data_IF_127427581660
#
_entry.id   IF_127427581660
#
_cell.length_a   1.000
_cell.length_b   1.000
_cell.length_c   1.000
_cell.angle_alpha   90.00
_cell.angle_beta   90.00
_cell.angle_gamma   90.00
#
_symmetry.space_group_name_H-M   'P 1'
#
loop_
_entity.id
_entity.type
_entity.pdbx_description
1 polymer ?
#
# COMPACT_ATOMS: atom_id res chain seq x y z
N UNK A 1 -7.11 30.05 -32.32
CA UNK A 1 -8.15 30.58 -31.05
C UNK A 1 -7.52 30.67 -30.12
N UNK A 2 -6.49 31.17 -29.43
CA UNK A 2 -5.82 30.65 -28.20
C UNK A 2 -6.33 31.96 -26.89
N UNK A 3 -7.70 32.35 -27.07
CA UNK A 3 -8.44 33.34 -26.06
C UNK A 3 -9.05 32.32 -24.73
N UNK A 4 -9.22 31.15 -25.25
CA UNK A 4 -10.09 30.06 -24.19
C UNK A 4 -8.90 29.59 -23.22
N UNK A 5 -8.44 29.28 -23.68
CA UNK A 5 -7.27 28.68 -22.91
C UNK A 5 -6.65 30.11 -21.42
N UNK A 6 -6.53 31.06 -22.40
CA UNK A 6 -6.07 32.66 -21.74
C UNK A 6 -6.86 32.66 -20.51
N UNK A 7 -8.01 32.50 -20.85
CA UNK A 7 -9.22 33.22 -19.89
C UNK A 7 -9.22 31.67 -18.52
N UNK A 8 -9.33 30.82 -19.20
CA UNK A 8 -9.23 29.61 -18.16
C UNK A 8 -8.15 29.48 -17.43
N UNK A 9 -6.86 29.64 -18.02
CA UNK A 9 -5.82 29.71 -17.11
C UNK A 9 -5.48 30.76 -15.92
N UNK A 10 -6.45 31.93 -16.37
CA UNK A 10 -6.40 33.09 -15.85
C UNK A 10 -7.63 32.95 -14.71
N UNK A 11 -8.61 32.35 -14.91
CA UNK A 11 -9.52 32.05 -13.72
C UNK A 11 -8.98 31.34 -12.98
N UNK A 12 -9.00 29.97 -13.31
CA UNK A 12 -8.09 29.06 -12.78
C UNK A 12 -6.69 29.45 -11.69
N UNK A 13 -6.09 30.53 -12.48
CA UNK A 13 -5.29 31.13 -11.43
C UNK A 13 -5.67 31.99 -10.71
N UNK A 14 -6.53 32.72 -10.57
CA UNK A 14 -7.17 33.79 -9.52
C UNK A 14 -7.80 33.14 -8.88
N UNK A 15 -8.60 32.08 -9.06
CA UNK A 15 -9.21 31.39 -8.02
C UNK A 15 -8.05 30.26 -7.21
N UNK A 16 -7.38 30.08 -7.51
CA UNK A 16 -6.54 29.24 -6.85
C UNK A 16 -5.06 29.95 -5.87
N UNK A 17 -5.26 31.08 -6.18
CA UNK A 17 -4.23 32.58 -5.83
C UNK A 17 -5.41 32.86 -4.91
N UNK A 18 -6.54 33.03 -4.74
CA UNK A 18 -8.11 33.31 -3.47
C UNK A 18 -7.61 32.14 -2.52
N UNK A 19 -7.69 31.07 -3.20
CA UNK A 19 -7.69 29.87 -2.24
C UNK A 19 -6.01 29.59 -1.53
N UNK A 20 -5.13 29.98 -2.14
CA UNK A 20 -3.84 30.22 -1.03
C UNK A 20 -3.75 31.63 -0.08
N UNK A 21 -5.05 32.59 -0.72
CA UNK A 21 -4.55 33.91 0.03
C UNK A 21 -5.60 33.81 0.99
N UNK A 22 -6.34 33.26 1.42
CA UNK A 22 -7.75 32.80 2.41
C UNK A 22 -6.59 31.98 3.58
N UNK A 23 -5.72 31.16 3.04
CA UNK A 23 -4.99 30.64 3.96
C UNK A 23 -3.38 30.28 3.83
N UNK A 24 -2.40 30.90 4.80
CA UNK A 24 -1.60 31.55 4.67
C UNK A 24 -0.59 30.92 5.00
N UNK A 25 -0.75 29.70 4.63
CA UNK A 25 0.65 28.45 4.18
C UNK A 25 0.36 27.54 3.49
N UNK A 26 1.39 26.82 2.56
CA UNK A 26 1.14 25.39 1.61
C UNK A 26 1.28 24.15 2.79
N UNK A 27 -0.46 24.03 2.87
CA UNK A 27 -0.54 22.64 3.54
C UNK A 27 -1.39 21.77 2.59
N UNK A 28 -1.12 20.58 2.64
CA UNK A 28 -1.65 19.08 2.60
C UNK A 28 -2.61 19.63 2.13
N UNK A 29 -3.78 19.89 3.17
CA UNK A 29 -5.16 19.81 3.46
C UNK A 29 -6.01 20.91 2.12
N UNK A 30 -5.22 21.85 1.62
CA UNK A 30 -4.88 22.56 0.34
C UNK A 30 -5.27 21.75 -0.86
N UNK A 31 -4.07 21.35 -0.72
CA UNK A 31 -4.08 19.94 -2.38
C UNK A 31 -4.95 19.06 -2.60
N UNK A 32 -5.11 18.42 -1.27
CA UNK A 32 -6.43 17.37 -1.67
C UNK A 32 -7.71 18.02 -1.92
N UNK A 33 -8.12 18.67 -1.09
CA UNK A 33 -9.39 19.52 -1.65
C UNK A 33 -9.24 20.48 -2.58
N UNK A 34 -8.49 20.93 -3.25
CA UNK A 34 -7.71 21.29 -4.30
C UNK A 34 -7.88 20.30 -5.83
N UNK A 35 -7.96 19.00 -5.24
CA UNK A 35 -7.85 17.63 -6.48
C UNK A 35 -9.06 17.45 -6.25
N UNK A 36 -9.97 17.36 -5.37
CA UNK A 36 -11.34 16.91 -4.70
C UNK A 36 -12.02 17.75 -5.56
N UNK A 37 -11.66 19.02 -5.67
CA UNK A 37 -12.88 20.16 -6.18
C UNK A 37 -12.65 20.47 -8.23
N UNK A 38 -11.40 20.60 -8.53
CA UNK A 38 -11.17 20.71 -10.09
C UNK A 38 -10.41 19.71 -10.35
N UNK A 39 -10.47 18.29 -10.06
CA UNK A 39 -9.54 17.19 -10.79
C UNK A 39 -7.96 17.29 -10.99
N UNK A 40 -7.73 16.65 -12.02
CA UNK A 40 -6.31 16.74 -11.95
C UNK A 40 -5.61 17.39 -13.54
N UNK A 41 -7.16 17.27 -14.67
CA UNK A 41 -6.77 17.77 -15.37
C UNK A 41 -7.98 18.36 -15.54
N UNK A 42 -7.77 19.72 -17.03
CA UNK A 42 -9.26 20.01 -17.36
C UNK A 42 -9.12 19.87 -19.15
N UNK A 43 -10.04 19.95 -19.71
CA UNK A 43 -10.60 19.41 -20.94
C UNK A 43 -10.30 20.80 -21.44
N UNK A 44 -9.44 20.22 -22.86
CA UNK A 44 -8.67 21.68 -23.69
C UNK A 44 -9.51 21.43 -24.84
N UNK A 45 -10.06 20.05 -25.49
CA UNK A 45 -11.04 20.18 -26.37
C UNK A 45 -11.60 19.15 -26.42
N UNK A 46 -12.61 19.16 -27.04
CA UNK A 46 -13.69 18.08 -27.36
C UNK A 46 -14.40 17.62 -29.08
N UNK A 47 -14.26 16.69 -29.06
CA UNK A 47 -14.76 16.58 -30.38
C UNK A 47 -16.24 15.75 -30.25
N UNK A 48 -17.14 17.13 -31.43
CA UNK A 48 -19.01 16.42 -31.24
C UNK A 48 -19.00 15.68 -32.17
N UNK A 49 -19.78 14.59 -32.19
CA UNK A 49 -20.43 13.97 -33.64
C UNK A 49 -21.11 12.33 -32.95
N UNK A 50 -20.59 11.22 -33.53
CA UNK A 50 -20.94 9.95 -33.54
C UNK A 50 -19.56 8.75 -33.14
N UNK A 51 -19.84 8.34 -32.61
CA UNK A 51 -19.24 7.13 -32.19
C UNK A 51 -20.01 5.89 -31.47
N UNK A 52 -19.64 4.76 -32.73
CA UNK A 52 -19.94 3.62 -32.33
C UNK A 52 -18.78 2.52 -32.44
N UNK A 53 -18.95 2.10 -30.77
CA UNK A 53 -17.68 0.64 -30.23
C UNK A 53 -18.20 0.00 -30.34
N UNK A 54 -17.54 -1.45 -30.17
CA UNK A 54 -17.51 -2.76 -29.98
C UNK A 54 -16.16 -2.66 -29.12
N UNK A 55 -16.89 -3.66 -27.76
CA UNK A 55 -15.80 -3.51 -26.61
C UNK A 55 -16.01 -5.02 -26.65
N UNK A 56 -14.36 -5.79 -26.50
CA UNK A 56 -14.66 -7.22 -26.77
C UNK A 56 -13.31 -7.96 -25.50
N UNK A 57 -14.45 -8.15 -24.56
CA UNK A 57 -13.24 -8.73 -23.17
C UNK A 57 -13.35 -10.69 -23.16
N UNK A 58 -12.11 -10.75 -23.34
CA UNK A 58 -11.87 -12.30 -23.01
C UNK A 58 -11.55 -12.72 -21.00
N UNK A 59 -12.22 -13.49 -20.67
CA UNK A 59 -12.12 -13.87 -19.61
C UNK A 59 -10.74 -15.02 -19.48
N UNK A 60 -10.45 -15.02 -18.07
CA UNK A 60 -9.12 -16.24 -17.76
C UNK A 60 -9.07 -17.13 -18.09
N UNK A 61 -11.04 -17.87 -17.99
CA UNK A 61 -11.45 -19.13 -18.18
C UNK A 61 -11.77 -19.51 -19.95
N UNK A 62 -11.26 -18.49 -20.90
CA UNK A 62 -11.59 -18.52 -22.29
C UNK A 62 -10.32 -19.45 -23.00
N UNK A 63 -11.13 -20.46 -23.90
CA UNK A 63 -9.89 -21.69 -24.67
C UNK A 63 -9.36 -20.94 -26.11
N UNK A 64 -9.52 -19.63 -26.18
CA UNK A 64 -9.55 -19.09 -27.23
C UNK A 64 -7.60 -18.84 -27.34
N UNK A 65 -7.25 -18.78 -28.52
CA UNK A 65 -5.73 -18.50 -28.61
C UNK A 65 -6.02 -16.68 -29.04
N UNK A 66 -4.82 -15.87 -29.10
CA UNK A 66 -4.73 -14.29 -29.16
C UNK A 66 -5.43 -14.31 -30.81
N UNK A 67 -4.75 -14.89 -31.61
CA UNK A 67 -5.27 -15.41 -33.51
C UNK A 67 -6.81 -15.37 -33.54
N UNK A 68 -7.32 -16.42 -32.78
CA UNK A 68 -9.05 -16.67 -32.92
C UNK A 68 -10.08 -15.53 -32.38
N UNK A 69 -9.21 -14.57 -31.10
CA UNK A 69 -9.86 -13.69 -30.70
C UNK A 69 -10.00 -12.39 -31.92
N UNK A 70 -8.72 -11.96 -32.50
CA UNK A 70 -8.76 -11.36 -33.67
C UNK A 70 -9.62 -11.51 -34.74
N UNK A 71 -9.65 -12.70 -35.19
CA UNK A 71 -10.75 -13.10 -36.21
C UNK A 71 -12.13 -13.00 -35.38
N UNK A 72 -12.32 -13.04 -34.52
CA UNK A 72 -13.55 -13.05 -33.77
C UNK A 72 -13.78 -11.85 -33.50
N UNK A 73 -13.11 -10.77 -33.08
CA UNK A 73 -13.43 -9.16 -33.11
C UNK A 73 -13.67 -8.64 -34.74
N UNK A 74 -12.88 -9.47 -35.55
CA UNK A 74 -13.18 -8.73 -37.34
C UNK A 74 -14.62 -9.60 -37.85
N UNK A 75 -15.10 -10.53 -37.21
CA UNK A 75 -16.22 -11.00 -37.58
C UNK A 75 -17.48 -9.97 -36.86
N UNK A 76 -17.25 -9.50 -35.61
CA UNK A 76 -18.17 -8.58 -34.95
C UNK A 76 -18.00 -7.37 -36.02
N UNK A 77 -17.11 -6.98 -36.29
CA UNK A 77 -16.67 -5.78 -36.64
C UNK A 77 -17.46 -5.61 -38.47
N UNK A 78 -17.33 -6.59 -38.99
CA UNK A 78 -17.99 -6.95 -40.21
C UNK A 78 -18.89 -7.38 -40.00
N UNK A 79 -19.87 -7.75 -38.82
CA UNK A 79 -21.61 -7.73 -39.02
C UNK A 79 -22.16 -6.39 -38.54
N UNK A 80 -21.04 -5.80 -37.84
CA UNK A 80 -21.78 -4.48 -37.11
C UNK A 80 -21.59 -3.01 -38.22
N UNK A 81 -20.36 -3.49 -38.93
CA UNK A 81 -19.94 -2.28 -39.43
C UNK A 81 -20.65 -2.35 -41.20
N UNK A 82 -20.47 -3.37 -41.39
CA UNK A 82 -20.73 -2.92 -43.15
C UNK A 82 -21.55 -3.01 -43.65
N UNK A 83 -22.17 -2.80 -44.96
CA UNK A 83 -23.23 -2.08 -45.41
C UNK A 83 -23.78 -3.42 -46.20
N UNK A 84 -24.60 -4.26 -45.39
CA UNK A 84 -25.40 -5.20 -46.06
C UNK A 84 -26.80 -4.88 -46.44
N UNK A 85 -27.06 -4.39 -47.78
CA UNK A 85 -28.07 -4.10 -48.13
C UNK A 85 -29.47 -5.53 -48.52
N UNK A 86 -28.74 -6.87 -47.99
CA UNK A 86 -28.83 -8.12 -47.88
C UNK A 86 -28.38 -9.06 -47.14
N UNK A 87 -28.79 -9.32 -45.65
CA UNK A 87 -28.08 -10.28 -45.15
C UNK A 87 -29.54 -10.43 -44.05
N UNK A 88 -30.13 -11.67 -44.81
CA UNK A 88 -31.04 -12.29 -43.60
C UNK A 88 -30.96 -12.61 -41.91
N UNK A 89 -32.16 -12.18 -41.42
CA UNK A 89 -31.82 -12.37 -39.88
C UNK A 89 -31.21 -13.55 -39.60
N UNK A 90 -29.74 -13.97 -39.69
CA UNK A 90 -29.04 -14.96 -38.86
C UNK A 90 -28.79 -14.73 -37.43
N UNK A 91 -29.30 -15.22 -36.48
CA UNK A 91 -29.86 -15.05 -35.21
C UNK A 91 -28.49 -14.80 -34.33
N UNK A 92 -28.05 -14.01 -33.01
CA UNK A 92 -27.55 -13.73 -32.56
C UNK A 92 -26.39 -14.93 -32.48
N UNK A 93 -25.29 -14.96 -32.79
CA UNK A 93 -23.94 -15.31 -32.93
C UNK A 93 -23.72 -15.67 -31.62
N UNK A 94 -23.66 -17.15 -31.44
CA UNK A 94 -23.56 -18.11 -29.99
C UNK A 94 -22.51 -17.76 -29.50
N UNK A 95 -22.35 -16.46 -29.06
CA UNK A 95 -20.94 -15.56 -28.60
C UNK A 95 -20.45 -16.41 -26.77
N UNK A 96 -21.24 -16.78 -26.45
CA UNK A 96 -21.67 -16.68 -24.92
C UNK A 96 -20.79 -18.82 -24.81
N UNK A 97 -20.63 -19.35 -25.80
CA UNK A 97 -20.40 -20.99 -25.26
C UNK A 97 -18.42 -20.62 -25.53
N UNK A 98 -18.28 -19.49 -25.53
CA UNK A 98 -16.13 -19.27 -25.55
C UNK A 98 -15.80 -18.17 -24.36
N UNK A 99 -16.52 -17.71 -23.30
CA UNK A 99 -16.38 -16.84 -22.07
C UNK A 99 -15.94 -15.75 -22.36
N UNK A 100 -16.59 -15.45 -23.91
CA UNK A 100 -16.35 -14.23 -24.35
C UNK A 100 -16.91 -12.67 -24.16
N UNK A 101 -17.06 -11.69 -23.69
CA UNK A 101 -18.65 -10.50 -22.99
C UNK A 101 -17.86 -9.71 -24.42
N UNK A 102 -18.74 -9.47 -25.10
CA UNK A 102 -19.00 -8.69 -26.06
C UNK A 102 -19.81 -7.10 -25.83
N UNK A 103 -19.41 -6.06 -25.94
CA UNK A 103 -20.10 -4.85 -25.62
C UNK A 103 -20.43 -3.50 -26.76
N UNK A 104 -21.84 -3.90 -26.42
CA UNK A 104 -22.04 -2.37 -28.09
C UNK A 104 -22.25 -1.06 -27.47
N UNK A 105 -21.54 0.15 -27.29
CA UNK A 105 -21.79 1.55 -26.75
C UNK A 105 -21.41 2.54 -27.90
N UNK A 106 -23.04 2.93 -28.09
CA UNK A 106 -22.99 4.22 -29.12
C UNK A 106 -22.75 5.41 -28.05
N UNK A 107 -22.48 6.95 -28.90
CA UNK A 107 -22.81 8.00 -28.32
C UNK A 107 -22.91 8.79 -29.41
N UNK A 108 -23.99 9.79 -29.44
CA UNK A 108 -24.34 10.37 -30.38
C UNK A 108 -25.33 9.75 -31.73
N UNK A 109 -26.33 10.61 -32.43
CA UNK A 109 -27.14 9.98 -33.05
C UNK A 109 -28.33 9.31 -32.11
N UNK A 110 -29.44 8.65 -33.28
CA UNK A 110 -30.44 7.68 -32.36
C UNK A 110 -30.07 6.56 -32.04
N UNK A 111 -30.11 5.93 -30.90
CA UNK A 111 -29.37 4.58 -30.44
C UNK A 111 -30.70 3.72 -30.50
N UNK A 112 -32.01 4.44 -31.03
CA UNK A 112 -33.08 3.43 -31.37
C UNK A 112 -32.35 2.55 -33.11
N UNK A 113 -32.05 3.05 -33.83
CA UNK A 113 -31.96 3.09 -35.43
C UNK A 113 -30.14 1.25 -35.12
N UNK A 114 -31.67 0.53 -35.83
CA UNK A 114 -30.35 -0.59 -35.52
C UNK A 114 -28.86 -1.08 -36.51
N UNK A 115 -29.30 -0.27 -38.02
CA UNK A 115 -28.28 0.01 -38.68
C UNK A 115 -27.16 0.94 -38.51
N UNK A 116 -26.00 0.84 -38.99
CA UNK A 116 -24.98 1.57 -38.38
C UNK A 116 -25.10 2.51 -39.86
N UNK A 117 -25.39 2.56 -40.81
CA UNK A 117 -25.32 3.60 -41.88
C UNK A 117 -26.30 4.41 -41.32
N UNK A 118 -27.75 3.85 -41.28
CA UNK A 118 -28.93 4.59 -40.94
C UNK A 118 -28.54 5.81 -39.63
N UNK A 119 -27.80 4.85 -38.87
CA UNK A 119 -27.64 5.75 -37.25
C UNK A 119 -26.20 6.63 -37.80
N UNK A 120 -25.57 6.46 -38.55
CA UNK A 120 -24.55 7.85 -38.94
C UNK A 120 -25.31 8.56 -39.40
N UNK A 121 -26.37 8.61 -40.46
CA UNK A 121 -27.29 9.78 -41.20
C UNK A 121 -27.86 10.73 -39.67
N UNK A 122 -28.23 9.95 -39.01
CA UNK A 122 -28.89 10.60 -37.66
C UNK A 122 -28.04 11.33 -37.16
N UNK A 123 -26.31 11.41 -36.86
CA UNK A 123 -25.69 11.72 -36.32
C UNK A 123 -25.56 13.34 -36.29
N UNK A 124 -25.99 13.55 -37.33
CA UNK A 124 -25.58 15.22 -37.49
C UNK A 124 -26.77 15.86 -36.72
N UNK A 125 -27.97 15.48 -36.20
CA UNK A 125 -29.12 15.96 -36.13
C UNK A 125 -28.88 15.87 -34.77
N UNK A 126 -28.26 14.82 -34.03
CA UNK A 126 -28.44 14.61 -32.22
C UNK A 126 -26.98 14.13 -32.14
N UNK A 127 -25.81 14.99 -32.01
CA UNK A 127 -24.06 15.07 -32.13
C UNK A 127 -24.07 15.38 -30.59
N UNK A 128 -23.24 13.75 -30.02
CA UNK A 128 -22.74 14.00 -28.68
C UNK A 128 -21.05 14.24 -28.82
N UNK A 129 -20.54 14.37 -27.17
CA UNK A 129 -19.34 14.34 -27.42
C UNK A 129 -18.50 12.83 -27.50
N UNK A 130 -17.52 12.59 -27.94
CA UNK A 130 -17.43 11.60 -28.81
C UNK A 130 -15.45 11.56 -28.82
N UNK A 131 -15.49 12.77 -28.02
CA UNK A 131 -13.54 12.13 -27.79
C UNK A 131 -13.53 13.47 -26.89
N UNK A 132 -12.45 13.66 -25.96
CA UNK A 132 -12.16 14.65 -25.08
C UNK A 132 -9.85 14.92 -25.01
N UNK A 133 -10.11 16.31 -25.52
CA UNK A 133 -8.62 16.33 -24.65
C UNK A 133 -8.19 16.63 -23.74
N UNK A 134 -7.32 16.13 -22.55
CA UNK A 134 -7.07 17.14 -21.43
C UNK A 134 -6.23 17.42 -21.26
N UNK A 135 -5.54 18.75 -20.46
CA UNK A 135 -4.15 19.32 -20.54
C UNK A 135 -4.30 19.34 -18.43
N UNK A 136 -2.92 18.99 -18.17
CA UNK A 136 -2.73 19.36 -16.72
C UNK A 136 -3.12 20.44 -15.80
N UNK A 137 -3.88 20.59 -14.64
CA UNK A 137 -3.97 21.80 -13.96
C UNK A 137 -2.86 22.18 -13.84
N UNK A 138 -2.01 21.55 -13.35
CA UNK A 138 -0.84 22.30 -12.92
C UNK A 138 0.07 23.13 -14.43
N UNK A 139 0.15 22.54 -15.04
CA UNK A 139 0.69 23.17 -16.49
C UNK A 139 0.02 24.84 -16.28
N UNK A 140 -1.59 24.96 -16.13
CA UNK A 140 -2.10 26.17 -16.41
C UNK A 140 -1.72 26.97 -15.24
N UNK A 141 -1.18 26.59 -14.04
CA UNK A 141 -1.30 27.31 -12.70
C UNK A 141 0.56 27.82 -12.80
N UNK A 142 1.49 27.52 -13.88
CA UNK A 142 2.78 28.37 -14.09
C UNK A 142 2.99 29.26 -13.37
N UNK A 143 3.55 29.95 -12.85
CA UNK A 143 4.01 31.05 -11.97
C UNK A 143 3.40 31.49 -10.66
N UNK A 144 2.85 30.38 -9.81
CA UNK A 144 2.00 30.72 -8.78
C UNK A 144 3.26 30.00 -8.16
N UNK A 145 3.23 30.69 -6.92
CA UNK A 145 3.52 29.89 -5.51
C UNK A 145 3.31 28.74 -5.24
N UNK A 146 4.20 27.76 -4.77
CA UNK A 146 4.10 26.58 -4.29
C UNK A 146 3.40 25.44 -4.65
N UNK A 147 3.53 25.91 -6.25
CA UNK A 147 2.34 24.66 -7.04
C UNK A 147 3.49 23.59 -7.47
N UNK A 148 4.89 23.24 -7.27
CA UNK A 148 5.44 22.41 -7.59
C UNK A 148 5.41 21.45 -6.20
N UNK A 149 4.63 21.34 -5.42
CA UNK A 149 3.95 20.84 -3.94
C UNK A 149 2.45 20.27 -4.84
N UNK A 150 1.62 21.11 -5.49
CA UNK A 150 0.45 20.82 -5.91
C UNK A 150 0.65 20.03 -7.13
N UNK A 151 2.34 19.91 -7.60
CA UNK A 151 2.26 19.31 -9.23
C UNK A 151 2.52 17.26 -8.17
N UNK A 152 3.04 17.47 -7.40
CA UNK A 152 4.03 16.19 -6.63
C UNK A 152 2.82 15.74 -5.74
N UNK A 153 1.54 16.49 -5.25
CA UNK A 153 0.18 15.79 -4.81
C UNK A 153 -0.41 15.23 -5.88
N UNK A 154 -0.84 15.97 -7.06
CA UNK A 154 -0.82 15.61 -8.33
C UNK A 154 -0.40 14.23 -8.75
N UNK A 155 0.48 13.95 -8.85
CA UNK A 155 1.38 12.75 -9.19
C UNK A 155 1.24 11.77 -8.30
N UNK A 156 1.08 11.75 -7.23
CA UNK A 156 1.07 10.93 -6.10
C UNK A 156 -0.12 10.29 -6.04
N UNK A 157 -1.35 11.48 -7.02
CA UNK A 157 -2.70 10.82 -6.49
C UNK A 157 -2.68 9.67 -7.88
N UNK A 158 -2.28 10.16 -9.30
CA UNK A 158 -2.43 9.59 -10.12
C UNK A 158 -1.61 8.42 -9.86
N UNK A 159 -0.34 8.27 -9.45
CA UNK A 159 0.26 7.20 -8.87
C UNK A 159 -0.70 5.69 -8.46
N UNK A 160 -0.83 6.10 -7.10
CA UNK A 160 -1.82 5.61 -5.98
C UNK A 160 -3.05 5.53 -6.47
N UNK A 161 -3.69 6.43 -6.26
CA UNK A 161 -5.67 6.76 -6.45
C UNK A 161 -5.59 6.17 -4.92
N UNK A 162 -5.34 7.11 -4.07
CA UNK A 162 -6.44 6.56 -2.86
C UNK A 162 -7.86 7.58 -2.86
N UNK A 163 -8.32 6.49 -2.01
CA UNK A 163 -10.02 7.16 -1.80
C UNK A 163 -9.97 8.87 -1.57
N UNK A 164 -10.86 9.27 -2.32
CA UNK A 164 -10.19 10.63 -2.39
C UNK A 164 -10.60 11.69 -0.98
N UNK A 165 -11.58 10.66 -0.14
CA UNK A 165 -11.88 11.31 0.98
C UNK A 165 -10.31 10.73 2.24
N UNK A 166 -9.34 9.93 1.49
CA UNK A 166 -8.41 9.74 2.54
C UNK A 166 -7.14 10.44 2.01
N UNK A 167 -7.58 10.71 0.85
CA UNK A 167 -6.48 11.40 0.21
C UNK A 167 -5.35 13.22 0.66
N UNK A 168 -6.00 13.42 1.70
CA UNK A 168 -5.27 14.54 2.99
C UNK A 168 -4.46 13.62 3.52
N UNK A 169 -4.78 12.92 4.40
CA UNK A 169 -4.21 12.09 5.00
C UNK A 169 -3.00 11.10 4.56
N UNK A 170 -3.46 10.08 3.37
CA UNK A 170 -2.12 9.93 2.47
C UNK A 170 -1.55 10.46 2.09
N UNK A 171 -1.26 12.24 1.77
CA UNK A 171 -0.75 13.27 0.95
C UNK A 171 0.48 13.80 2.40
N UNK A 172 -0.57 13.74 3.43
CA UNK A 172 0.32 14.01 4.88
C UNK A 172 1.39 12.89 5.64
N UNK A 173 1.01 11.26 5.34
CA UNK A 173 2.07 10.20 5.50
C UNK A 173 2.87 10.13 4.49
N UNK A 174 2.97 10.97 3.51
CA UNK A 174 4.24 10.99 2.65
C UNK A 174 5.60 11.65 2.99
N UNK A 175 6.03 10.82 3.98
CA UNK A 175 7.21 11.19 5.14
C UNK A 175 7.85 10.04 4.94
N UNK A 176 9.79 10.52 4.68
CA UNK A 176 10.49 9.77 4.78
C UNK A 176 10.27 8.45 6.06
N UNK A 177 10.35 7.49 5.63
CA UNK A 177 10.39 6.26 6.90
C UNK A 177 11.64 5.83 6.87
N UNK A 178 11.78 5.53 8.31
CA UNK A 178 13.62 5.47 8.86
C UNK A 178 13.56 3.73 9.94
N UNK A 179 14.34 3.01 9.97
CA UNK A 179 14.10 1.97 11.10
C UNK A 179 15.25 2.51 12.07
N UNK A 180 14.64 1.91 13.34
CA UNK A 180 14.90 1.77 14.38
C UNK A 180 15.49 0.84 15.07
N UNK A 181 16.71 0.64 15.94
CA UNK A 181 17.57 1.26 15.95
C UNK A 181 18.15 1.23 14.52
N UNK A 182 18.80 2.52 13.99
CA UNK A 182 19.75 2.78 13.12
C UNK A 182 20.99 1.98 13.27
N UNK A 183 21.07 0.89 12.32
CA UNK A 183 22.13 0.05 12.18
C UNK A 183 23.42 0.93 12.54
N UNK A 184 24.12 1.36 13.58
CA UNK A 184 25.70 1.15 14.34
C UNK A 184 26.15 0.30 14.19
N UNK A 185 27.50 0.39 13.26
CA UNK A 185 28.61 -0.82 13.07
C UNK A 185 29.45 -0.44 14.38
N UNK A 186 29.07 -0.14 15.72
CA UNK A 186 29.68 0.31 16.58
C UNK A 186 29.25 -1.35 17.53
N UNK A 187 30.55 -1.81 17.45
CA UNK A 187 30.47 -2.98 18.47
C UNK A 187 30.53 -2.99 19.87
N UNK A 188 29.18 -2.56 20.12
CA UNK A 188 28.74 -2.31 21.67
C UNK A 188 29.01 -3.26 22.53
N UNK A 189 29.84 -3.38 23.69
CA UNK A 189 29.69 -4.41 24.47
C UNK A 189 28.74 -4.80 24.78
N UNK A 190 29.13 -6.68 25.20
CA UNK A 190 28.10 -7.17 24.98
C UNK A 190 27.36 -7.91 26.26
N UNK A 191 25.77 -7.51 26.36
CA UNK A 191 25.22 -7.58 27.64
C UNK A 191 25.26 -9.52 27.64
N UNK A 192 25.07 -9.72 29.22
CA UNK A 192 24.68 -10.94 29.25
C UNK A 192 23.54 -11.25 28.54
N UNK A 193 23.50 -11.59 27.22
CA UNK A 193 22.29 -11.97 26.51
C UNK A 193 21.56 -13.47 26.91
N UNK A 194 20.59 -13.36 27.48
CA UNK A 194 19.79 -14.69 27.34
C UNK A 194 19.80 -15.41 26.46
N UNK A 195 19.47 -16.67 25.97
CA UNK A 195 19.43 -17.50 25.07
C UNK A 195 18.43 -18.89 25.06
N UNK A 196 17.88 -18.66 23.59
CA UNK A 196 16.86 -19.66 23.08
C UNK A 196 18.08 -20.98 22.61
N UNK A 197 17.50 -21.92 22.83
CA UNK A 197 18.47 -23.92 22.93
C UNK A 197 17.12 -24.39 22.19
N UNK A 198 17.48 -25.18 21.10
CA UNK A 198 16.38 -25.43 20.07
C UNK A 198 16.79 -27.52 19.92
N UNK A 199 17.81 -27.54 20.74
CA UNK A 199 18.39 -28.62 20.99
C UNK A 199 19.72 -28.91 21.77
N UNK A 200 19.34 -30.38 22.77
CA UNK A 200 20.46 -30.40 23.99
C UNK A 200 21.82 -29.61 23.45
N UNK A 201 22.41 -30.40 22.43
CA UNK A 201 23.77 -29.65 21.82
C UNK A 201 23.45 -28.75 20.52
N UNK A 202 22.64 -27.91 20.79
CA UNK A 202 22.05 -27.65 19.38
C UNK A 202 22.50 -26.23 19.42
N UNK A 203 23.00 -25.22 18.72
CA UNK A 203 22.93 -23.79 18.28
C UNK A 203 21.83 -22.75 18.78
N UNK A 204 22.73 -22.00 19.76
CA UNK A 204 22.00 -21.08 20.64
C UNK A 204 21.68 -19.58 20.38
N UNK A 205 20.18 -19.25 19.85
CA UNK A 205 19.91 -18.25 20.01
C UNK A 205 19.56 -16.70 20.72
N UNK A 206 20.78 -16.10 20.90
CA UNK A 206 20.79 -14.92 21.73
C UNK A 206 19.60 -13.68 21.56
N UNK A 207 19.13 -13.17 22.30
CA UNK A 207 18.03 -12.74 22.19
C UNK A 207 18.58 -11.06 23.54
N UNK A 208 18.47 -10.36 21.62
CA UNK A 208 18.72 -8.64 22.30
C UNK A 208 17.66 -8.07 23.40
N UNK A 209 18.60 -7.59 24.49
CA UNK A 209 17.73 -6.83 25.94
C UNK A 209 16.94 -5.48 25.47
N UNK A 210 17.99 -5.32 24.39
CA UNK A 210 17.82 -3.58 23.92
C UNK A 210 16.02 -2.96 23.91
N UNK A 211 16.15 -1.97 24.53
CA UNK A 211 14.80 -1.19 24.31
C UNK A 211 14.74 -0.70 23.17
N UNK A 212 13.80 -0.47 22.19
CA UNK A 212 13.76 0.55 20.95
C UNK A 212 12.79 1.16 21.32
N UNK A 213 13.05 2.41 20.90
CA UNK A 213 11.95 3.50 21.51
C UNK A 213 12.35 4.57 20.17
N UNK A 214 11.02 4.80 20.04
CA UNK A 214 11.32 6.17 18.63
C UNK A 214 10.89 7.42 19.11
N UNK A 215 10.34 7.56 20.45
CA UNK A 215 9.40 8.97 20.66
C UNK A 215 8.18 9.04 20.24
N UNK A 216 7.94 9.96 20.22
CA UNK A 216 6.61 10.79 19.21
C UNK A 216 6.42 10.83 17.97
N UNK A 217 6.89 9.54 17.52
CA UNK A 217 6.75 9.11 15.66
C UNK A 217 6.55 7.97 15.36
N UNK A 218 5.19 8.16 14.65
CA UNK A 218 4.34 7.27 14.21
C UNK A 218 4.89 5.85 13.59
N UNK A 219 4.61 4.76 14.50
CA UNK A 219 5.27 3.80 13.40
C UNK A 219 4.08 2.91 12.42
N UNK A 220 4.53 2.65 11.89
CA UNK A 220 4.57 2.15 10.14
C UNK A 220 4.76 0.34 9.64
N UNK A 221 5.76 0.07 10.32
CA UNK A 221 6.19 -1.18 10.47
C UNK A 221 7.15 -2.12 11.62
N UNK A 222 7.39 -3.24 11.59
CA UNK A 222 8.08 -4.26 12.31
C UNK A 222 8.72 -5.10 11.61
N UNK A 223 9.73 -5.41 12.16
CA UNK A 223 10.65 -6.41 11.44
C UNK A 223 11.88 -7.38 12.83
N UNK A 224 11.86 -8.44 11.98
CA UNK A 224 12.80 -9.16 13.44
C UNK A 224 14.18 -9.60 12.66
N UNK A 225 15.55 -9.03 13.19
CA UNK A 225 16.65 -9.28 12.59
C UNK A 225 17.61 -10.22 13.27
N UNK A 226 18.41 -10.49 12.05
CA UNK A 226 19.89 -10.97 13.01
C UNK A 226 20.89 -10.98 13.10
N UNK A 227 21.11 -9.85 14.30
CA UNK A 227 22.50 -8.99 14.11
C UNK A 227 23.60 -9.91 14.71
N UNK A 228 25.03 -9.48 14.84
CA UNK A 228 26.22 -9.33 14.91
C UNK A 228 27.29 -10.47 13.95
N UNK A 229 28.47 -11.18 13.91
CA UNK A 229 29.07 -11.88 13.07
C UNK A 229 28.48 -13.13 12.80
N UNK A 230 28.20 -13.66 13.85
CA UNK A 230 27.45 -14.71 13.56
C UNK A 230 25.94 -14.95 13.42
N UNK A 231 25.46 -13.93 13.01
CA UNK A 231 23.88 -13.97 12.92
C UNK A 231 22.90 -14.58 13.56
N UNK A 232 23.67 -14.92 15.25
CA UNK A 232 22.93 -15.47 16.34
C UNK A 232 22.24 -14.32 17.25
N UNK A 233 22.28 -13.11 17.14
CA UNK A 233 21.28 -12.55 17.77
C UNK A 233 19.76 -12.23 17.41
N UNK A 234 18.81 -11.94 17.59
CA UNK A 234 17.76 -12.04 17.43
C UNK A 234 17.44 -10.29 18.19
N UNK A 235 16.98 -9.32 16.86
CA UNK A 235 16.64 -8.07 17.65
C UNK A 235 15.70 -7.85 16.77
N UNK A 236 14.43 -6.76 17.20
CA UNK A 236 13.63 -6.44 16.70
C UNK A 236 13.67 -4.65 16.40
N UNK A 237 13.13 -4.38 15.20
CA UNK A 237 13.05 -2.95 14.45
C UNK A 237 11.69 -2.73 14.19
N UNK A 238 11.62 -1.37 14.72
CA UNK A 238 10.30 -0.41 14.35
C UNK A 238 11.00 0.37 12.88
N UNK A 239 10.10 0.01 12.32
CA UNK A 239 10.08 1.49 10.87
C UNK A 239 9.03 2.84 11.48
N UNK A 240 9.02 3.87 11.26
CA UNK A 240 8.41 4.65 11.76
C UNK A 240 8.79 6.32 10.88
N UNK A 241 8.32 7.03 10.65
CA UNK A 241 8.33 8.53 10.16
C UNK A 241 9.06 9.27 10.55
N UNK A 242 10.06 9.61 9.74
CA UNK A 242 11.04 10.88 10.53
C UNK A 242 10.64 12.00 11.31
N UNK A 243 9.47 12.59 11.05
CA UNK A 243 8.99 13.47 11.69
C UNK A 243 7.09 13.46 11.75
N UNK A 244 6.40 14.12 12.65
CA UNK A 244 5.02 13.80 13.37
C UNK A 244 4.16 14.51 11.97
N UNK A 245 3.34 13.85 11.12
CA UNK A 245 2.43 13.98 10.34
C UNK A 245 1.40 15.19 10.89
N UNK A 246 1.18 16.31 9.79
CA UNK A 246 0.50 17.51 10.57
C UNK A 246 -0.83 17.19 11.30
N UNK A 247 -1.71 16.43 10.69
CA UNK A 247 -2.97 16.02 10.53
C UNK A 247 -2.56 15.30 12.51
N UNK A 248 -1.36 14.54 12.68
CA UNK A 248 -1.39 14.18 14.44
C UNK A 248 -1.10 15.04 15.18
N UNK A 249 -0.21 16.53 14.52
CA UNK A 249 0.34 17.56 15.59
C UNK A 249 -0.96 17.94 16.60
N UNK A 250 -2.07 18.68 16.35
CA UNK A 250 -3.12 18.56 17.54
C UNK A 250 -2.72 18.01 18.19
N UNK A 251 -2.79 16.68 18.18
CA UNK A 251 -3.25 15.57 19.02
C UNK A 251 -2.00 14.88 19.89
N UNK A 252 -0.90 14.81 19.00
CA UNK A 252 0.15 14.70 19.97
C UNK A 252 1.78 15.12 19.28
N UNK A 253 1.62 16.42 19.02
CA UNK A 253 2.95 17.55 19.36
C UNK A 253 3.41 17.44 20.72
N UNK A 254 4.96 17.89 20.72
CA UNK A 254 5.65 17.64 21.85
C UNK A 254 4.92 18.58 23.11
N UNK A 255 4.09 19.51 22.58
CA UNK A 255 3.82 20.22 24.09
C UNK A 255 2.00 19.65 24.14
N UNK A 256 1.48 18.75 24.09
CA UNK A 256 0.07 17.65 24.03
C UNK A 256 0.72 16.97 25.26
N UNK A 257 0.32 17.27 26.37
CA UNK A 257 -0.10 16.13 27.89
C UNK A 257 -0.77 14.56 27.35
N UNK A 258 0.01 14.26 27.18
CA UNK A 258 -0.33 12.07 26.44
C UNK A 258 -0.10 11.34 27.81
N UNK A 259 0.50 11.98 29.02
CA UNK A 259 0.72 10.78 29.42
C UNK A 259 1.76 10.11 29.50
N UNK A 260 2.42 9.24 30.48
CA UNK A 260 3.32 8.74 30.19
C UNK A 260 3.34 7.30 29.37
N UNK A 261 3.90 6.86 28.24
CA UNK A 261 4.14 6.13 27.88
C UNK A 261 4.34 4.55 28.59
N UNK A 262 3.27 3.52 28.39
CA UNK A 262 3.38 2.63 28.83
C UNK A 262 3.79 0.74 28.22
N UNK A 263 4.54 0.24 28.77
CA UNK A 263 4.96 -1.10 28.75
C UNK A 263 3.75 -1.91 28.74
N UNK A 264 3.92 -2.93 28.10
CA UNK A 264 2.30 -4.16 27.42
C UNK A 264 3.36 -5.33 27.16
N UNK A 265 3.18 -5.93 27.62
CA UNK A 265 2.91 -7.12 27.14
C UNK A 265 2.68 -8.25 28.09
N UNK A 266 2.70 -9.73 27.10
CA UNK A 266 2.26 -11.04 27.84
C UNK A 266 1.79 -11.31 29.12
N UNK A 267 1.21 -12.11 29.95
CA UNK A 267 1.34 -12.44 31.08
C UNK A 267 2.27 -14.14 31.08
N UNK A 268 3.16 -13.70 32.18
CA UNK A 268 4.06 -14.28 32.39
C UNK A 268 3.61 -16.12 32.67
N UNK A 269 2.64 -15.98 33.12
CA UNK A 269 1.42 -17.36 33.72
C UNK A 269 1.00 -17.87 32.50
N UNK A 270 0.13 -17.02 31.81
CA UNK A 270 -0.64 -18.29 30.58
C UNK A 270 0.14 -18.57 29.85
N UNK A 271 -0.21 -19.97 29.71
CA UNK A 271 0.54 -20.96 29.26
C UNK A 271 0.13 -21.44 28.09
N UNK A 272 -1.56 -21.28 28.04
CA UNK A 272 -2.07 -21.72 26.54
C UNK A 272 -1.44 -20.95 25.33
N UNK A 273 -0.34 -19.68 25.31
CA UNK A 273 -0.04 -19.03 24.65
C UNK A 273 1.24 -19.36 23.70
N UNK A 274 1.92 -20.47 24.87
CA UNK A 274 3.31 -21.03 24.05
C UNK A 274 3.24 -21.88 23.34
N UNK A 275 3.96 -21.96 22.44
CA UNK A 275 4.03 -22.43 21.18
C UNK A 275 5.52 -23.49 20.91
N UNK A 276 5.92 -23.94 21.02
CA UNK A 276 7.11 -24.65 20.92
C UNK A 276 7.61 -24.23 19.70
N UNK A 277 8.80 -23.99 19.10
CA UNK A 277 9.58 -23.77 17.78
C UNK A 277 9.40 -24.54 16.47
N UNK A 278 10.27 -25.84 17.30
CA UNK A 278 11.16 -27.09 17.05
C UNK A 278 10.34 -28.52 17.65
N UNK A 279 11.12 -28.27 18.70
CA UNK A 279 10.58 -29.30 19.55
C UNK A 279 10.35 -29.38 21.15
N UNK A 280 8.80 -29.87 21.27
CA UNK A 280 8.04 -29.80 22.58
C UNK A 280 9.19 -29.36 24.03
N UNK A 281 10.17 -29.99 24.23
CA UNK A 281 10.72 -29.87 25.59
C UNK A 281 11.88 -28.64 25.58
N UNK A 282 12.21 -27.88 24.81
CA UNK A 282 12.85 -26.99 24.57
C UNK A 282 12.16 -25.00 24.20
N UNK A 283 12.98 -24.70 23.62
CA UNK A 283 12.09 -23.19 23.65
C UNK A 283 11.24 -22.82 22.75
N UNK A 284 10.03 -22.14 23.61
CA UNK A 284 8.63 -21.82 23.18
C UNK A 284 8.60 -20.20 22.88
N UNK A 285 7.68 -19.85 21.90
CA UNK A 285 7.63 -18.30 21.74
C UNK A 285 5.90 -17.90 22.31
N UNK A 286 5.42 -17.02 22.85
CA UNK A 286 4.56 -16.36 23.26
C UNK A 286 3.60 -15.26 21.90
N UNK A 287 2.76 -16.13 21.70
CA UNK A 287 1.95 -16.06 20.48
C UNK A 287 0.57 -15.22 21.45
N UNK A 288 0.25 -14.79 22.38
CA UNK A 288 -0.56 -14.37 22.84
C UNK A 288 -0.55 -12.84 22.29
N UNK A 289 -1.44 -11.98 21.49
CA UNK A 289 -1.60 -10.88 20.68
C UNK A 289 -1.53 -9.89 22.01
N UNK A 290 -0.80 -8.70 21.67
CA UNK A 290 -0.19 -7.71 22.45
C UNK A 290 -0.57 -6.54 21.71
N UNK A 291 -1.73 -5.60 22.25
CA UNK A 291 -2.40 -4.94 21.86
C UNK A 291 -2.89 -3.79 23.43
N UNK A 292 -2.93 -2.80 22.67
CA UNK A 292 -3.73 -1.94 24.23
C UNK A 292 -5.19 -2.04 24.31
N UNK A 293 -5.96 -2.87 24.85
CA UNK A 293 -7.15 -2.66 25.39
C UNK A 293 -7.36 -2.00 26.35
N UNK A 294 -8.32 -1.08 26.55
CA UNK A 294 -8.65 -0.42 27.84
C UNK A 294 -9.88 -1.38 28.81
N UNK A 295 -9.28 -1.74 29.89
CA UNK A 295 -10.21 -2.28 30.70
C UNK A 295 -11.29 -1.63 32.29
N UNK A 296 -10.66 0.03 31.62
CA UNK A 296 -11.51 1.08 32.15
C UNK A 296 -12.30 1.96 31.61
N UNK A 297 -13.74 1.65 31.77
CA UNK A 297 -14.67 2.86 31.19
C UNK A 297 -14.52 4.15 32.09
N UNK A 298 -13.68 5.27 32.18
CA UNK A 298 -13.00 5.98 33.31
C UNK A 298 -12.37 7.20 32.22
N UNK A 299 -12.38 7.84 31.82
CA UNK A 299 -11.69 9.53 31.43
C UNK A 299 -10.45 9.01 29.92
N UNK A 300 -10.78 9.93 29.22
CA UNK A 300 -9.93 10.35 27.91
C UNK A 300 -10.20 9.24 26.68
N UNK A 301 -10.90 9.43 25.75
CA UNK A 301 -11.10 9.32 24.24
C UNK A 301 -9.69 9.77 23.97
N UNK A 302 -9.20 8.29 23.61
CA UNK A 302 -7.96 8.56 22.68
C UNK A 302 -7.42 7.11 22.30
N UNK A 303 -6.53 6.71 21.37
CA UNK A 303 -6.12 5.35 20.71
C UNK A 303 -4.99 5.46 21.18
N UNK A 304 -4.38 4.43 21.81
CA UNK A 304 -3.01 4.41 21.90
C UNK A 304 -2.16 3.18 21.05
N UNK A 305 -1.05 3.79 20.68
CA UNK A 305 -0.15 3.39 19.32
C UNK A 305 1.44 2.93 19.69
N UNK A 306 1.98 1.89 19.01
CA UNK A 306 3.32 1.43 19.13
C UNK A 306 4.39 2.26 19.15
N UNK A 307 5.05 2.64 20.00
CA UNK A 307 6.36 3.17 19.93
C UNK A 307 7.72 2.92 20.49
N UNK A 308 7.28 1.78 20.81
CA UNK A 308 8.65 0.79 21.45
C UNK A 308 8.39 0.14 21.56
N UNK A 309 9.59 -1.13 20.86
CA UNK A 309 9.27 -2.43 21.27
C UNK A 309 10.92 -3.20 22.24
N UNK A 310 10.28 -4.46 22.83
CA UNK A 310 11.68 -4.95 23.48
C UNK A 310 11.39 -6.78 23.48
N UNK A 311 12.01 -7.45 22.83
CA UNK A 311 12.31 -8.56 23.04
C UNK A 311 12.68 -9.17 24.42
N UNK A 312 12.36 -10.13 25.21
CA UNK A 312 12.75 -10.87 26.44
C UNK A 312 12.68 -12.75 26.21
N UNK A 313 12.95 -12.89 27.34
CA UNK A 313 12.80 -14.57 27.52
C UNK A 313 12.92 -14.83 29.11
N UNK A 314 11.85 -15.87 29.06
CA UNK A 314 10.87 -15.85 30.63
C UNK A 314 11.69 -17.74 30.45
N UNK A 315 12.06 -17.88 31.48
CA UNK A 315 13.30 -18.51 31.81
C UNK A 315 12.38 -19.72 32.86
N UNK A 316 11.90 -20.98 32.26
CA UNK A 316 10.96 -21.80 33.48
C UNK A 316 11.84 -22.93 33.56
N UNK A 317 13.61 -22.91 33.77
CA UNK A 317 13.95 -24.36 34.16
C UNK A 317 14.19 -25.05 32.99
N UNK A 318 13.85 -25.74 32.31
CA UNK A 318 14.03 -26.62 31.38
C UNK A 318 13.33 -26.13 29.97
N UNK A 319 12.24 -25.18 30.03
CA UNK A 319 11.43 -24.69 28.57
C UNK A 319 11.98 -23.15 28.98
N UNK A 320 12.81 -22.66 27.99
CA UNK A 320 12.85 -20.61 27.62
C UNK A 320 11.64 -20.25 26.63
N UNK A 321 11.56 -18.96 27.04
CA UNK A 321 9.99 -18.70 26.59
C UNK A 321 10.21 -17.21 25.71
N UNK A 322 10.40 -17.48 24.38
CA UNK A 322 10.46 -16.14 23.54
C UNK A 322 9.14 -14.80 24.15
N UNK A 323 9.38 -13.94 24.58
CA UNK A 323 8.28 -12.81 24.66
C UNK A 323 8.36 -11.83 24.07
N UNK A 324 7.33 -10.89 23.43
CA UNK A 324 7.64 -9.68 22.94
C UNK A 324 6.83 -8.66 24.03
N UNK A 325 7.46 -7.30 24.33
CA UNK A 325 6.53 -6.29 24.85
C UNK A 325 6.65 -5.07 23.95
N UNK A 326 5.73 -4.17 23.96
CA UNK A 326 5.32 -3.20 22.95
C UNK A 326 5.41 -1.65 24.14
N UNK A 327 5.82 -0.83 24.10
CA UNK A 327 5.71 0.76 24.73
C UNK A 327 4.44 1.12 23.78
N UNK A 328 3.45 1.38 24.27
CA UNK A 328 2.28 2.09 23.95
C UNK A 328 1.97 3.70 24.07
N UNK A 329 1.84 4.56 23.93
CA UNK A 329 1.90 5.95 23.85
C UNK A 329 0.19 6.42 23.83
N UNK A 330 -0.38 7.08 24.22
CA UNK A 330 -1.67 7.67 23.39
C UNK A 330 -0.99 8.40 22.71
N UNK A 331 -2.73 8.43 21.94
CA UNK A 331 -2.81 9.67 20.86
C UNK A 331 -4.41 10.12 21.45
N UNK A 332 -4.12 11.42 22.33
CA UNK A 332 -5.63 11.89 22.63
C UNK A 332 -6.47 12.45 21.40
N UNK A 333 -8.10 12.11 21.41
CA UNK A 333 -8.97 12.83 20.41
C UNK A 333 -9.13 12.11 19.31
N UNK A 334 -8.15 10.68 19.11
CA UNK A 334 -8.17 10.14 17.76
C UNK A 334 -9.28 8.92 18.35
N UNK A 335 -10.11 7.90 17.59
CA UNK A 335 -10.25 6.41 17.64
C UNK A 335 -9.91 5.81 16.45
N UNK A 336 -10.54 4.62 16.65
CA UNK A 336 -9.76 3.62 15.81
C UNK A 336 -10.98 3.38 14.42
N UNK A 337 -10.51 3.96 13.26
CA UNK A 337 -11.92 3.45 12.19
C UNK A 337 -11.80 2.38 12.11
N UNK A 338 -10.26 1.29 11.62
CA UNK A 338 -10.30 0.39 11.26
C UNK A 338 -8.90 -0.10 11.85
N UNK A 339 -8.92 -1.71 12.06
CA UNK A 339 -8.15 -2.32 12.15
C UNK A 339 -7.74 -3.58 11.22
N UNK A 340 -6.34 -4.14 10.79
CA UNK A 340 -6.38 -5.03 9.95
C UNK A 340 -5.08 -6.16 10.74
N UNK A 341 -4.97 -7.23 10.93
CA UNK A 341 -4.16 -8.23 10.86
C UNK A 341 -3.14 -8.15 10.06
N UNK A 342 -2.23 -8.39 9.56
CA UNK A 342 -1.23 -8.50 8.45
C UNK A 342 -1.51 -10.33 8.59
N UNK A 343 -1.76 -10.78 7.26
CA UNK A 343 -2.22 -12.40 6.76
C UNK A 343 -0.87 -12.32 5.80
N UNK A 344 -0.18 -12.87 5.98
CA UNK A 344 1.55 -13.42 5.40
C UNK A 344 2.07 -12.50 4.84
N UNK A 345 3.54 -12.58 5.05
CA UNK A 345 4.59 -11.61 4.18
C UNK A 345 4.76 -11.39 2.67
N UNK A 346 4.67 -10.13 2.33
CA UNK A 346 4.63 -9.79 1.29
C UNK A 346 5.04 -10.24 -0.07
N UNK A 347 4.93 -11.25 -0.49
CA UNK A 347 6.03 -11.88 -1.69
C UNK A 347 6.00 -10.72 -2.62
N UNK A 348 7.01 -10.23 -3.07
CA UNK A 348 7.78 -8.62 -3.86
C UNK A 348 7.83 -9.25 -5.29
N UNK A 349 6.77 -9.83 -5.71
CA UNK A 349 6.76 -10.30 -6.97
C UNK A 349 4.97 -9.94 -7.51
N UNK A 350 5.11 -8.36 -8.17
CA UNK A 350 4.14 -7.62 -9.19
C UNK A 350 4.78 -6.32 -9.47
N UNK A 351 5.91 -6.91 -9.52
CA UNK A 351 6.05 -5.63 -11.00
C UNK A 351 5.78 -6.33 -12.66
N UNK A 352 4.81 -6.33 -13.02
CA UNK A 352 4.98 -6.30 -14.22
C UNK A 352 5.25 -5.28 -15.20
N UNK A 353 6.53 -5.47 -15.78
CA UNK A 353 7.04 -5.03 -16.65
C UNK A 353 6.74 -5.54 -18.19
N UNK A 354 4.98 -5.23 -18.78
CA UNK A 354 5.47 -5.21 -19.93
C UNK A 354 6.01 -5.09 -21.24
N UNK A 355 6.69 -5.25 -21.64
CA UNK A 355 7.39 -4.96 -23.14
C UNK A 355 8.41 -5.77 -23.96
N UNK A 356 8.16 -6.51 -24.50
CA UNK A 356 8.83 -6.95 -25.64
C UNK A 356 10.23 -8.18 -25.32
N UNK A 357 10.13 -9.46 -26.12
CA UNK A 357 10.83 -9.65 -26.61
C UNK A 357 11.05 -10.18 -28.10
N UNK A 358 11.47 -9.69 -28.82
CA UNK A 358 12.50 -10.01 -30.13
C UNK A 358 12.99 -10.96 -30.18
N UNK A 359 13.07 -12.54 -30.30
CA UNK A 359 13.70 -13.57 -30.62
C UNK A 359 15.18 -12.79 -31.61
N UNK A 360 16.34 -13.78 -30.86
CA UNK A 360 17.31 -14.27 -31.24
C UNK A 360 18.71 -14.92 -30.93
N UNK A 361 18.81 -16.53 -31.00
CA UNK A 361 19.30 -17.66 -30.17
C UNK A 361 20.67 -17.27 -30.33
N UNK A 362 21.83 -17.16 -28.84
CA UNK A 362 22.85 -17.19 -29.37
C UNK A 362 23.87 -17.59 -28.12
N UNK A 363 24.18 -18.57 -28.11
CA UNK A 363 25.39 -18.96 -26.86
C UNK A 363 25.97 -18.46 -26.67
N UNK A 364 26.68 -18.12 -25.56
CA UNK A 364 27.70 -18.05 -24.68
C UNK A 364 27.88 -18.03 -22.94
N UNK A 365 28.71 -19.44 -22.25
CA UNK A 365 28.94 -19.15 -20.95
C UNK A 365 29.75 -17.66 -20.52
N UNK A 366 29.38 -17.69 -19.56
CA UNK A 366 30.01 -17.41 -18.45
C UNK A 366 29.79 -16.43 -17.48
N UNK A 367 30.62 -17.25 -16.08
CA UNK A 367 30.50 -17.98 -14.73
C UNK A 367 30.01 -16.76 -13.75
N UNK A 368 29.04 -16.98 -12.53
CA UNK A 368 29.31 -16.79 -11.63
C UNK A 368 29.55 -15.14 -10.62
N UNK A 369 28.15 -14.68 -10.37
CA UNK A 369 27.64 -13.75 -9.15
C UNK A 369 26.57 -13.68 -8.81
N UNK A 370 25.89 -14.58 -8.34
CA UNK A 370 24.61 -14.87 -7.82
C UNK A 370 23.87 -15.58 -6.73
N UNK A 371 25.25 -15.87 -6.48
CA UNK A 371 24.97 -17.12 -5.25
C UNK A 371 25.52 -17.33 -4.14
N UNK A 372 26.16 -15.39 -3.77
CA UNK A 372 27.29 -15.15 -2.78
C UNK A 372 26.08 -14.30 -1.32
N UNK A 373 24.74 -14.45 -2.02
CA UNK A 373 23.91 -13.53 -1.01
C UNK A 373 23.53 -14.67 0.05
N UNK A 374 22.90 -15.47 -0.38
CA UNK A 374 22.09 -16.55 0.43
C UNK A 374 23.09 -17.74 1.10
N UNK A 375 24.11 -17.75 0.71
CA UNK A 375 24.94 -19.40 1.07
C UNK A 375 25.64 -18.34 2.39
N UNK A 376 25.53 -17.20 3.23
CA UNK A 376 25.99 -16.30 4.41
C UNK A 376 24.66 -16.76 5.56
N UNK A 377 23.53 -17.05 5.52
CA UNK A 377 22.60 -17.17 6.10
C UNK A 377 22.89 -18.59 7.01
N UNK A 378 23.50 -17.94 8.16
CA UNK A 378 23.93 -19.18 8.86
C UNK A 378 22.83 -20.27 9.46
N UNK A 379 23.14 -21.35 10.20
CA UNK A 379 22.01 -22.44 10.82
C UNK A 379 20.91 -21.91 11.50
N UNK A 380 20.67 -20.45 12.18
CA UNK A 380 19.80 -19.58 12.97
C UNK A 380 18.68 -18.47 11.78
N UNK A 381 19.14 -18.43 10.57
CA UNK A 381 18.12 -17.54 9.55
C UNK A 381 17.02 -18.66 9.25
N UNK A 382 17.39 -19.95 9.43
CA UNK A 382 16.20 -21.12 9.40
C UNK A 382 15.38 -21.40 10.14
N UNK A 383 15.17 -20.56 11.38
CA UNK A 383 14.59 -20.13 12.41
C UNK A 383 13.71 -18.85 12.57
N UNK A 384 14.30 -17.84 12.70
CA UNK A 384 13.60 -16.52 12.22
C UNK A 384 12.83 -15.87 10.84
N UNK A 385 12.18 -15.92 10.71
CA UNK A 385 11.57 -15.02 9.62
C UNK A 385 12.11 -13.58 9.89
N UNK A 386 13.27 -13.29 8.89
CA UNK A 386 13.12 -11.84 8.78
C UNK A 386 12.39 -10.69 7.87
N UNK A 387 11.51 -11.03 6.92
CA UNK A 387 10.51 -10.42 6.30
C UNK A 387 9.48 -8.98 7.22
N UNK A 388 10.00 -8.03 6.15
CA UNK A 388 9.32 -6.78 6.70
C UNK A 388 8.30 -6.63 6.86
N UNK A 389 7.59 -6.41 8.15
CA UNK A 389 6.44 -6.15 8.12
C UNK A 389 5.72 -4.43 7.94
N UNK A 390 5.73 -3.82 7.02
CA UNK A 390 5.36 -2.91 6.95
C UNK A 390 3.86 -2.14 6.02
N UNK A 391 3.20 -1.24 6.17
CA UNK A 391 2.51 -0.61 5.60
C UNK A 391 2.87 0.72 5.17
N UNK A 392 2.58 0.69 3.81
CA UNK A 392 3.04 2.03 3.00
C UNK A 392 2.03 2.87 1.82
N UNK A 393 2.47 4.05 1.16
CA UNK A 393 1.70 4.21 0.24
C UNK A 393 1.24 3.50 -1.03
N UNK A 394 1.63 2.26 -0.80
CA UNK A 394 1.31 1.47 -1.88
C UNK A 394 0.18 0.66 -1.07
N UNK A 395 -0.40 0.83 -0.07
CA UNK A 395 -1.24 -0.07 1.17
C UNK A 395 -2.33 0.99 1.27
N UNK A 396 -2.95 1.07 0.53
CA UNK A 396 -4.39 1.96 0.40
C UNK A 396 -5.13 2.04 1.52
N UNK A 397 -5.06 2.78 2.67
CA UNK A 397 -5.19 4.04 1.88
C UNK A 397 -4.03 5.30 2.33
N UNK A 398 -2.56 4.16 2.80
CA UNK A 398 -1.48 4.72 2.77
C UNK A 398 -1.15 5.82 4.20
N UNK A 399 -2.18 5.82 5.22
CA UNK A 399 -1.97 6.17 6.65
C UNK A 399 -1.83 5.41 7.83
N UNK A 400 -1.24 4.04 7.32
CA UNK A 400 -1.54 3.16 8.48
C UNK A 400 -0.30 3.50 9.74
N UNK A 401 -0.69 2.94 11.03
CA UNK A 401 -0.14 2.62 12.49
C UNK A 401 0.02 1.67 12.81
N UNK A 402 0.74 1.60 13.46
CA UNK A 402 1.21 0.07 14.04
C UNK A 402 0.33 0.27 15.78
N UNK A 403 -0.36 -0.69 15.97
CA UNK A 403 -1.30 -0.58 17.18
C UNK A 403 -1.39 -2.23 17.97
N UNK A 404 -0.41 -2.75 17.77
CA UNK A 404 -0.31 -3.81 17.99
C UNK A 404 0.81 -5.31 17.21
N UNK A 405 1.04 -6.05 17.47
CA UNK A 405 1.67 -7.21 17.14
C UNK A 405 1.52 -8.68 17.63
N UNK A 406 2.04 -9.74 17.44
CA UNK A 406 2.09 -10.99 18.10
C UNK A 406 3.55 -11.48 17.18
N UNK A 407 3.97 -12.63 18.38
CA UNK A 407 4.97 -13.37 17.99
C UNK A 407 3.91 -14.47 17.32
N UNK A 408 4.44 -16.01 16.19
CA UNK A 408 4.29 -17.05 16.11
C UNK A 408 4.93 -17.83 15.56
N UNK A 409 4.45 -18.97 15.36
CA UNK A 409 5.37 -20.08 15.28
C UNK A 409 4.44 -20.80 13.60
N UNK A 410 5.54 -20.66 12.54
CA UNK A 410 5.09 -21.19 11.09
C UNK A 410 6.18 -21.91 11.27
N UNK A 411 6.00 -23.54 10.11
CA UNK A 411 6.84 -24.36 9.91
C UNK A 411 8.01 -24.41 10.39
N UNK A 412 8.26 -24.29 11.95
CA UNK A 412 9.54 -24.36 12.83
C UNK A 412 10.57 -23.12 12.90
N UNK A 413 9.60 -21.57 12.30
CA UNK A 413 10.00 -20.48 12.21
C UNK A 413 9.15 -19.36 13.02
N UNK A 414 10.01 -18.85 14.08
CA UNK A 414 9.69 -17.25 14.47
C UNK A 414 8.96 -16.32 13.27
N UNK A 415 7.97 -15.96 13.59
CA UNK A 415 7.91 -15.30 12.81
C UNK A 415 6.69 -14.01 13.54
N UNK A 416 6.59 -12.99 13.22
CA UNK A 416 6.24 -11.54 13.47
C UNK A 416 5.01 -11.44 12.71
N UNK A 417 3.80 -11.05 13.66
CA UNK A 417 2.64 -10.57 12.60
C UNK A 417 2.30 -9.47 13.36
N UNK A 418 2.02 -7.85 12.71
CA UNK A 418 1.56 -6.86 13.01
C UNK A 418 -0.05 -6.65 12.75
N UNK A 419 -0.30 -5.44 13.40
CA UNK A 419 -1.90 -5.41 13.56
C UNK A 419 -1.78 -3.49 13.13
N UNK A 420 -2.13 -3.37 12.18
CA UNK A 420 -2.24 -1.86 11.75
C UNK A 420 -3.46 -1.16 11.77
N UNK A 421 -3.54 0.05 12.19
CA UNK A 421 -5.08 0.48 12.74
C UNK A 421 -5.14 1.93 11.40
N UNK A 422 -6.49 2.62 11.17
CA UNK A 422 -6.26 3.92 10.74
C UNK A 422 -6.80 4.59 11.41
N UNK A 423 -6.96 5.44 11.86
CA UNK A 423 -7.51 6.13 12.66
C UNK A 423 -8.04 7.69 12.52
N UNK A 424 -9.70 7.64 13.16
CA UNK A 424 -9.88 9.45 12.92
C UNK A 424 -9.32 10.50 13.90
N UNK A 425 -8.80 11.27 13.00
CA UNK A 425 -7.98 12.22 13.64
C UNK A 425 -9.19 13.38 14.16
#
# INVERSE_FOLDING_TARGET
MNCSSTITGSILKTRYLRFLISNHHWFFLHFSSFIENYGTHIVTSVTIGGRDVVYVRQHQSSPLLVSEIENYVKDIADHRFMDSKSQSTEGPLKYKDKDVTVIFRRRGGDDLEQSHAKWAETVQFAPDVINMTFTSIVSLLDGVPGIKHLARAVDLYLEYKPPIEDLQYFLDFQIARVWAPEQSNIQRKEPMCQSLQFSLMGPKLYISPEQVTVGRKPVTGLRLSLEGNKQNRLAIHLQHLVSLPKILQPHWDTHMAIGAPQWRGPEEQDSRWFEPIKWKNFSHVSTAPIEYLENSIGDLSGVHIVTGAQLGVWNFGSRNVLHLKFLFSKVPGCTIRRSVWDHSPSNPSVQRSDGTSTSSSGERNSDDKKDDTLSQIGKLGKIVDMSEMSKGPQDLPGHWLVTGAKLGVDKGKIVLRAKYSLLNY
#
